data_IF_914976770913
#
_entry.id   IF_914976770913
#
_cell.length_a   1.000
_cell.length_b   1.000
_cell.length_c   1.000
_cell.angle_alpha   90.00
_cell.angle_beta   90.00
_cell.angle_gamma   90.00
#
_symmetry.space_group_name_H-M   'P 1'
#
loop_
_entity.id
_entity.type
_entity.pdbx_description
1 polymer ?
#
# COMPACT_ATOMS: atom_id res chain seq x y z
N UNK A 1 -12.12 -46.06 13.92
CA UNK A 1 -12.29 -44.82 14.43
C UNK A 1 -11.71 -44.88 15.91
N UNK A 2 -11.17 -43.68 16.56
CA UNK A 2 -10.84 -43.40 17.85
C UNK A 2 -12.14 -42.83 18.50
N UNK A 3 -12.84 -43.03 19.00
CA UNK A 3 -13.58 -42.14 20.40
C UNK A 3 -13.42 -41.17 21.14
N UNK A 4 -12.04 -40.97 20.91
CA UNK A 4 -11.22 -39.93 21.62
C UNK A 4 -11.50 -38.60 20.39
N UNK A 5 -10.94 -39.30 19.09
CA UNK A 5 -10.78 -37.67 18.14
C UNK A 5 -12.12 -37.13 17.76
N UNK A 6 -13.36 -37.88 18.09
CA UNK A 6 -14.98 -37.43 17.84
C UNK A 6 -15.06 -36.24 18.74
N UNK A 7 -14.92 -36.71 20.09
CA UNK A 7 -15.00 -36.07 21.34
C UNK A 7 -13.97 -34.05 21.63
N UNK A 8 -13.40 -34.51 20.90
CA UNK A 8 -12.47 -33.51 20.53
C UNK A 8 -13.14 -32.24 19.59
N UNK A 9 -13.56 -32.60 18.50
CA UNK A 9 -14.66 -31.97 17.62
C UNK A 9 -15.88 -31.50 18.29
N UNK A 10 -16.45 -32.11 19.21
CA UNK A 10 -17.35 -31.61 20.13
C UNK A 10 -17.18 -31.10 21.14
N UNK A 11 -15.91 -30.74 21.85
CA UNK A 11 -15.97 -29.66 22.77
C UNK A 11 -15.27 -28.37 22.33
N UNK A 12 -14.96 -28.02 20.92
CA UNK A 12 -14.33 -26.81 20.05
C UNK A 12 -15.83 -25.93 20.18
N UNK A 13 -17.43 -26.07 20.86
CA UNK A 13 -18.27 -25.57 20.74
C UNK A 13 -18.15 -24.94 22.42
N UNK A 14 -17.93 -24.71 23.26
CA UNK A 14 -17.47 -24.81 24.80
C UNK A 14 -16.76 -23.61 24.75
N UNK A 15 -17.38 -22.07 25.27
CA UNK A 15 -17.14 -20.74 25.61
C UNK A 15 -15.70 -20.74 26.25
N UNK A 16 -15.41 -22.13 27.43
CA UNK A 16 -14.18 -22.37 27.83
C UNK A 16 -13.08 -22.90 27.12
N UNK A 17 -13.14 -23.14 25.86
CA UNK A 17 -12.27 -23.57 25.25
C UNK A 17 -12.20 -22.57 23.85
N UNK A 18 -12.72 -21.73 23.95
CA UNK A 18 -11.85 -20.11 23.60
C UNK A 18 -11.21 -19.39 24.55
N UNK A 19 -11.74 -19.55 25.90
CA UNK A 19 -10.60 -19.03 26.58
C UNK A 19 -9.14 -19.55 26.86
N UNK A 20 -9.24 -20.72 26.46
CA UNK A 20 -8.00 -22.05 26.78
C UNK A 20 -7.12 -21.71 25.27
N UNK A 21 -7.81 -21.38 24.09
CA UNK A 21 -7.00 -20.62 23.00
C UNK A 21 -6.34 -19.42 22.72
N UNK A 22 -6.95 -18.60 23.36
CA UNK A 22 -6.38 -17.54 23.99
C UNK A 22 -5.17 -17.78 24.75
N UNK A 23 -4.23 -18.62 24.77
CA UNK A 23 -3.28 -19.00 25.31
C UNK A 23 -2.29 -18.87 24.53
N UNK A 24 -2.25 -19.12 23.13
CA UNK A 24 -1.05 -18.40 22.56
C UNK A 24 -0.56 -17.06 21.96
N UNK A 25 -1.99 -16.24 22.65
CA UNK A 25 -1.11 -14.49 22.61
C UNK A 25 0.05 -14.32 23.02
N UNK A 26 0.26 -14.93 24.21
CA UNK A 26 1.77 -15.24 24.60
C UNK A 26 2.41 -16.13 24.16
N UNK A 27 2.47 -16.65 23.25
CA UNK A 27 3.80 -17.72 22.26
C UNK A 27 4.28 -16.49 21.43
N UNK A 28 5.56 -17.12 21.59
CA UNK A 28 6.48 -16.06 21.12
C UNK A 28 6.46 -15.49 19.19
N UNK A 29 6.06 -14.19 19.44
CA UNK A 29 5.75 -13.12 18.37
C UNK A 29 6.77 -13.41 17.01
N UNK A 30 8.16 -13.99 17.59
CA UNK A 30 8.72 -14.27 16.31
C UNK A 30 8.92 -15.68 15.71
N UNK A 31 7.98 -16.39 15.33
CA UNK A 31 8.15 -17.47 14.82
C UNK A 31 6.83 -18.02 14.39
N UNK A 32 7.16 -19.02 12.83
CA UNK A 32 5.50 -19.01 12.69
C UNK A 32 5.02 -20.22 13.37
N UNK A 33 3.40 -19.96 13.55
CA UNK A 33 2.50 -20.88 14.26
C UNK A 33 2.86 -22.11 13.61
N UNK A 34 2.59 -23.11 14.54
CA UNK A 34 2.66 -24.81 14.01
C UNK A 34 1.46 -25.49 13.68
N UNK A 35 -0.13 -24.76 14.38
CA UNK A 35 -1.22 -25.46 14.11
C UNK A 35 -1.95 -24.25 13.80
N UNK A 36 -3.13 -24.89 13.18
CA UNK A 36 -4.62 -23.92 12.12
C UNK A 36 -5.17 -23.62 13.26
N UNK A 37 -5.87 -22.57 13.39
CA UNK A 37 -6.84 -22.04 13.95
C UNK A 37 -8.16 -21.72 13.29
N UNK A 38 -9.41 -22.11 14.39
CA UNK A 38 -10.34 -21.47 13.62
C UNK A 38 -10.58 -19.81 12.78
N UNK A 39 -10.75 -19.56 11.97
CA UNK A 39 -11.03 -18.13 11.37
C UNK A 39 -11.52 -17.06 11.99
N UNK A 40 -12.84 -17.30 12.63
CA UNK A 40 -13.26 -16.59 13.73
C UNK A 40 -12.74 -16.39 15.01
N UNK A 41 -12.24 -16.77 15.04
CA UNK A 41 -11.23 -16.89 16.53
C UNK A 41 -9.91 -15.95 16.89
N UNK A 42 -9.07 -16.15 15.17
CA UNK A 42 -8.27 -15.70 14.66
C UNK A 42 -8.41 -14.24 14.41
N UNK A 43 -9.94 -13.84 13.82
CA UNK A 43 -10.47 -12.64 13.24
C UNK A 43 -10.63 -11.93 14.80
N UNK A 44 -11.33 -12.48 16.24
CA UNK A 44 -11.83 -11.59 17.28
C UNK A 44 -10.65 -11.59 17.93
N UNK A 45 -9.53 -12.56 18.15
CA UNK A 45 -8.12 -11.79 18.61
C UNK A 45 -7.75 -11.14 17.89
N UNK A 46 -7.39 -10.67 16.85
CA UNK A 46 -6.60 -9.51 16.04
C UNK A 46 -7.49 -8.05 16.38
N UNK A 47 -8.91 -8.69 16.11
CA UNK A 47 -9.46 -7.34 16.64
C UNK A 47 -9.73 -6.31 17.90
N UNK A 48 -10.09 -7.42 18.87
CA UNK A 48 -9.65 -7.68 20.09
C UNK A 48 -8.40 -6.58 20.67
N UNK A 49 -7.11 -7.17 19.96
CA UNK A 49 -5.94 -6.22 20.06
C UNK A 49 -5.58 -5.02 19.94
N UNK A 50 -6.60 -4.43 18.37
CA UNK A 50 -6.51 -3.23 18.28
C UNK A 50 -7.31 -2.61 18.70
N UNK A 51 -8.71 -3.20 19.84
CA UNK A 51 -9.01 -2.11 20.90
C UNK A 51 -8.06 -1.00 21.72
N UNK A 52 -6.74 -1.94 21.80
CA UNK A 52 -5.65 -1.26 22.26
C UNK A 52 -5.15 -0.16 21.43
N UNK A 53 -4.91 -0.20 20.76
CA UNK A 53 -5.05 0.91 19.71
C UNK A 53 -5.74 2.66 20.16
N UNK A 54 -5.02 3.84 20.13
CA UNK A 54 -5.45 4.56 20.30
C UNK A 54 -6.69 5.25 19.76
N UNK A 55 -7.33 5.65 19.80
CA UNK A 55 -8.97 6.31 19.09
C UNK A 55 -8.03 7.44 17.93
N UNK A 56 -8.06 7.18 16.48
CA UNK A 56 -7.43 7.96 15.19
C UNK A 56 -7.93 8.81 15.32
N UNK A 57 -9.39 9.55 15.52
CA UNK A 57 -10.07 10.85 15.71
C UNK A 57 -9.50 11.96 16.69
N UNK A 58 -8.79 11.26 17.65
CA UNK A 58 -8.25 11.92 18.74
C UNK A 58 -6.79 12.08 18.35
N UNK A 59 -6.51 11.68 17.67
CA UNK A 59 -4.95 12.03 16.97
C UNK A 59 -4.72 13.09 16.30
N UNK A 60 -4.65 14.41 17.16
CA UNK A 60 -4.30 15.35 16.69
C UNK A 60 -2.75 15.59 16.26
N UNK A 61 -2.10 14.66 16.40
CA UNK A 61 -0.22 14.58 16.51
C UNK A 61 -0.43 14.22 14.56
N UNK A 62 -1.10 13.61 13.73
CA UNK A 62 -1.25 12.90 12.59
C UNK A 62 -1.52 13.97 11.42
N UNK A 63 -0.87 14.06 10.47
CA UNK A 63 -0.79 14.94 9.06
C UNK A 63 -2.06 13.85 8.42
N UNK A 64 -1.93 12.63 8.98
CA UNK A 64 -3.17 11.89 7.80
C UNK A 64 -4.71 11.60 7.89
N UNK A 65 -5.13 11.04 7.15
CA UNK A 65 -7.02 11.38 6.99
C UNK A 65 -7.11 10.44 7.82
N UNK A 66 -7.87 10.60 8.90
CA UNK A 66 -8.50 10.05 9.78
C UNK A 66 -10.19 9.82 10.07
N UNK A 67 -10.67 10.07 8.65
CA UNK A 67 -12.01 10.00 8.36
C UNK A 67 -12.59 9.57 7.16
N UNK A 68 -13.21 8.71 6.42
CA UNK A 68 -13.49 8.57 4.73
C UNK A 68 -15.16 8.53 5.36
N UNK A 69 -15.56 8.63 4.19
CA UNK A 69 -16.99 8.75 3.66
C UNK A 69 -17.34 7.75 3.41
N UNK A 70 -18.79 6.99 3.60
CA UNK A 70 -19.38 6.10 3.44
C UNK A 70 -19.03 4.96 1.51
N UNK A 71 -18.83 6.31 0.81
CA UNK A 71 -18.40 5.85 -0.45
C UNK A 71 -17.38 5.34 -0.79
N UNK A 72 -16.79 6.24 -0.17
CA UNK A 72 -15.22 5.50 -0.04
C UNK A 72 -14.78 4.32 0.49
N UNK A 73 -15.16 4.11 1.55
CA UNK A 73 -15.16 2.19 1.92
C UNK A 73 -15.99 1.69 1.19
N UNK A 74 -17.16 1.94 0.62
CA UNK A 74 -17.43 0.92 -0.50
C UNK A 74 -16.28 0.67 -2.05
N UNK A 75 -15.69 2.46 -2.45
CA UNK A 75 -15.03 2.13 -3.26
C UNK A 75 -13.48 1.23 -2.90
N UNK A 76 -13.29 1.44 -1.65
CA UNK A 76 -12.07 0.69 -1.29
C UNK A 76 -11.75 -0.64 -1.12
N UNK A 77 -13.05 -1.17 -0.88
CA UNK A 77 -13.47 -2.74 -0.84
C UNK A 77 -13.88 -3.09 -2.45
N UNK A 78 -14.16 -2.65 -2.78
CA UNK A 78 -14.14 -3.35 -4.38
C UNK A 78 -13.24 -3.33 -5.45
N UNK A 79 -11.99 -2.15 -4.78
CA UNK A 79 -11.00 -1.89 -5.36
C UNK A 79 -9.60 -3.14 -4.65
N UNK A 80 -9.75 -3.27 -3.37
CA UNK A 80 -9.22 -4.43 -2.41
C UNK A 80 -8.27 -5.68 -3.50
N UNK A 81 -8.68 -6.11 -4.44
CA UNK A 81 -8.35 -7.19 -4.93
C UNK A 81 -7.76 -6.68 -6.59
N UNK A 82 -7.89 -5.17 -6.70
CA UNK A 82 -7.33 -4.61 -7.83
C UNK A 82 -5.99 -4.32 -7.78
N UNK A 83 -5.08 -5.47 -8.73
CA UNK A 83 -3.48 -4.75 -8.79
C UNK A 83 -3.27 -3.60 -9.98
N UNK A 84 -2.90 -2.39 -9.15
CA UNK A 84 -2.43 -0.93 -9.79
C UNK A 84 -1.19 -1.62 -11.02
N UNK A 85 -0.18 -1.90 -10.99
CA UNK A 85 1.09 -2.25 -12.03
C UNK A 85 -0.01 -2.64 -12.95
N UNK A 86 -0.82 -3.69 -13.15
CA UNK A 86 -1.79 -4.67 -14.06
C UNK A 86 -2.41 -3.73 -14.94
N UNK A 87 -2.31 -2.83 -15.80
CA UNK A 87 -2.80 -1.83 -16.37
C UNK A 87 -3.33 -2.83 -17.32
N UNK A 88 -2.88 -3.81 -18.20
CA UNK A 88 -3.57 -4.56 -19.49
C UNK A 88 -5.42 -5.17 -18.64
N UNK A 89 -5.41 -5.66 -17.60
CA UNK A 89 -6.28 -6.15 -16.90
C UNK A 89 -7.46 -5.53 -15.84
N UNK A 90 -6.71 -3.96 -15.69
CA UNK A 90 -7.42 -2.98 -14.88
C UNK A 90 -7.75 -1.77 -15.90
N UNK A 91 -7.77 -1.52 -17.27
CA UNK A 91 -7.24 -0.25 -17.99
C UNK A 91 -8.35 0.42 -17.58
N UNK A 92 -9.31 0.81 -16.82
CA UNK A 92 -10.31 1.86 -16.73
C UNK A 92 -9.60 2.13 -14.89
N UNK A 93 -9.22 1.82 -14.38
CA UNK A 93 -8.06 1.90 -13.19
C UNK A 93 -7.17 2.62 -13.58
N UNK A 94 -6.05 1.98 -14.69
CA UNK A 94 -4.99 3.04 -15.09
C UNK A 94 -5.90 4.44 -15.86
N UNK A 95 -6.83 4.41 -16.62
CA UNK A 95 -7.45 5.48 -17.07
C UNK A 95 -7.73 6.82 -16.03
N UNK A 96 -8.39 6.18 -14.49
CA UNK A 96 -8.85 7.18 -13.69
C UNK A 96 -7.29 7.46 -13.04
N UNK A 97 -6.07 6.73 -12.60
CA UNK A 97 -4.40 7.20 -12.34
C UNK A 97 -4.36 8.55 -12.67
N UNK A 98 -4.84 8.31 -14.56
CA UNK A 98 -3.83 9.17 -15.19
C UNK A 98 -4.62 10.51 -15.01
N UNK A 99 -6.05 10.20 -14.74
CA UNK A 99 -6.93 11.53 -15.05
C UNK A 99 -6.62 12.41 -13.82
N UNK A 100 -6.49 11.82 -12.52
CA UNK A 100 -5.86 12.32 -11.58
C UNK A 100 -4.47 12.82 -11.40
N UNK A 101 -3.81 12.01 -11.71
CA UNK A 101 -2.20 12.60 -12.51
C UNK A 101 -2.37 14.27 -12.97
N UNK A 102 -3.54 14.31 -14.25
CA UNK A 102 -3.58 15.32 -15.04
C UNK A 102 -4.44 16.36 -14.77
N UNK A 103 -5.39 16.40 -13.45
CA UNK A 103 -5.89 17.13 -12.61
C UNK A 103 -4.79 18.10 -11.78
N UNK A 104 -4.37 16.99 -11.29
CA UNK A 104 -3.39 17.39 -10.40
C UNK A 104 -2.17 18.41 -10.70
N UNK A 105 -1.46 18.34 -11.88
CA UNK A 105 -0.94 18.64 -12.60
C UNK A 105 -1.79 20.29 -13.30
N UNK A 106 -2.60 19.96 -13.60
CA UNK A 106 -3.15 21.45 -13.90
C UNK A 106 -3.26 22.33 -12.65
N UNK A 107 -3.79 21.57 -11.42
CA UNK A 107 -3.81 22.31 -10.32
C UNK A 107 -2.34 23.19 -9.42
N UNK A 108 -1.47 22.82 -10.09
CA UNK A 108 0.05 23.18 -9.95
C UNK A 108 0.79 23.95 -10.58
N UNK A 109 -0.48 24.43 -12.35
CA UNK A 109 -0.15 24.89 -13.10
C UNK A 109 1.78 24.94 -13.97
N UNK A 110 1.54 23.21 -14.32
CA UNK A 110 2.36 23.11 -14.39
C UNK A 110 2.38 23.03 -16.19
N UNK A 111 3.45 23.22 -17.14
CA UNK A 111 3.51 23.20 -18.60
C UNK A 111 2.86 22.21 -19.76
N UNK A 112 2.01 22.88 -19.93
CA UNK A 112 0.79 21.95 -20.70
C UNK A 112 2.16 20.18 -21.70
N UNK A 113 1.28 19.93 -21.18
CA UNK A 113 2.27 18.60 -22.15
C UNK A 113 1.94 18.35 -23.51
N UNK A 114 3.05 18.45 -24.31
CA UNK A 114 3.00 18.41 -25.55
C UNK A 114 2.55 16.85 -26.03
N UNK A 115 1.94 16.05 -25.43
CA UNK A 115 1.35 14.62 -25.86
C UNK A 115 0.00 14.82 -25.00
N UNK A 116 -0.14 15.48 -23.95
CA UNK A 116 -1.52 15.57 -23.49
C UNK A 116 -1.31 14.54 -22.28
N UNK A 117 -0.09 13.69 -21.49
CA UNK A 117 -0.08 12.64 -20.71
C UNK A 117 1.05 13.23 -19.89
N UNK A 118 0.53 13.75 -18.34
CA UNK A 118 1.66 14.12 -17.33
C UNK A 118 1.97 12.37 -16.45
N UNK A 119 3.18 12.17 -16.83
CA UNK A 119 3.54 11.13 -16.18
C UNK A 119 4.15 11.31 -14.87
N UNK A 120 3.69 10.76 -13.92
CA UNK A 120 4.00 10.82 -12.76
C UNK A 120 3.87 9.46 -12.23
N UNK A 121 5.52 9.01 -10.84
CA UNK A 121 5.27 7.91 -10.64
C UNK A 121 5.99 8.29 -9.17
N UNK A 122 4.95 7.33 -8.45
CA UNK A 122 5.02 7.62 -6.87
C UNK A 122 6.30 7.45 -5.86
N UNK A 123 6.97 7.35 -6.65
CA UNK A 123 8.79 7.21 -6.45
C UNK A 123 9.32 8.81 -6.70
N UNK A 124 8.14 9.80 -6.51
CA UNK A 124 8.87 10.69 -7.52
C UNK A 124 10.39 11.50 -6.91
N UNK A 125 10.56 11.74 -5.77
CA UNK A 125 11.55 12.52 -4.80
C UNK A 125 12.71 11.46 -5.71
N UNK A 126 12.96 10.21 -5.20
CA UNK A 126 14.05 9.50 -5.07
C UNK A 126 14.56 9.24 -7.03
N UNK A 127 13.49 9.42 -8.13
CA UNK A 127 13.65 9.79 -9.33
C UNK A 127 13.89 10.65 -9.74
N UNK A 128 13.33 12.04 -9.10
CA UNK A 128 13.54 13.14 -9.72
C UNK A 128 15.18 13.44 -9.48
N UNK A 129 15.52 13.31 -8.29
CA UNK A 129 17.14 13.14 -7.59
C UNK A 129 18.27 12.66 -8.44
N UNK A 130 17.50 11.38 -8.97
CA UNK A 130 18.43 10.60 -10.15
C UNK A 130 18.58 11.07 -11.73
N UNK A 131 16.98 11.28 -11.96
CA UNK A 131 16.93 12.55 -12.73
C UNK A 131 17.49 13.54 -13.16
N UNK A 132 17.40 14.37 -11.86
CA UNK A 132 18.58 15.77 -12.12
C UNK A 132 20.29 15.27 -11.72
N UNK A 133 20.68 14.59 -11.46
CA UNK A 133 21.71 13.67 -11.19
C UNK A 133 22.12 13.65 -12.69
N UNK A 134 21.37 13.01 -13.39
CA UNK A 134 21.43 12.15 -15.14
C UNK A 134 21.50 13.45 -15.64
N UNK A 135 20.65 14.47 -15.40
CA UNK A 135 21.13 15.65 -16.75
C UNK A 135 21.77 16.64 -16.10
N UNK A 136 22.41 16.53 -14.70
CA UNK A 136 24.16 17.17 -14.02
C UNK A 136 25.18 16.62 -15.05
N UNK A 137 25.19 15.33 -15.07
CA UNK A 137 26.15 14.57 -15.86
C UNK A 137 25.82 14.70 -17.64
N UNK A 138 24.80 14.76 -18.26
CA UNK A 138 24.26 15.58 -19.60
C UNK A 138 24.97 16.49 -20.05
N UNK A 139 24.49 17.78 -18.91
CA UNK A 139 25.27 19.01 -19.05
C UNK A 139 27.02 18.84 -18.47
N UNK A 140 27.39 17.90 -18.06
CA UNK A 140 28.91 17.82 -18.27
C UNK A 140 29.31 17.44 -19.63
N UNK A 141 28.27 16.47 -20.03
CA UNK A 141 28.97 15.48 -21.68
C UNK A 141 28.92 16.97 -22.19
N UNK A 142 27.91 17.61 -22.60
CA UNK A 142 27.37 18.76 -23.75
C UNK A 142 28.89 19.85 -23.36
N UNK A 143 28.94 20.13 -22.36
CA UNK A 143 30.05 20.93 -22.39
C UNK A 143 31.06 20.44 -22.69
N UNK A 144 31.73 19.01 -22.64
CA UNK A 144 33.21 18.41 -23.04
C UNK A 144 33.23 18.42 -24.61
N UNK A 145 31.82 18.07 -25.12
CA UNK A 145 31.74 17.52 -26.23
C UNK A 145 31.48 19.03 -26.96
N UNK A 146 31.48 20.22 -26.47
CA UNK A 146 31.26 21.82 -27.46
C UNK A 146 32.58 22.24 -27.51
N UNK A 147 33.77 21.81 -26.80
CA UNK A 147 34.83 22.18 -26.97
C UNK A 147 35.67 21.41 -27.81
N UNK A 148 35.12 20.63 -28.77
CA UNK A 148 35.93 19.89 -29.73
C UNK A 148 35.67 20.61 -31.28
N UNK A 149 34.61 21.58 -31.33
CA UNK A 149 34.16 21.63 -32.55
C UNK A 149 34.83 23.45 -32.50
N UNK A 150 35.92 23.92 -32.25
CA UNK A 150 36.62 24.90 -32.48
C UNK A 150 37.86 24.94 -32.88
N UNK A 151 38.66 24.13 -34.07
CA UNK A 151 39.59 24.33 -34.82
C UNK A 151 39.13 23.71 -36.06
N UNK A 152 39.27 24.65 -37.02
CA UNK A 152 39.73 24.63 -38.50
C UNK A 152 39.00 26.08 -39.42
N UNK A 153 39.54 27.05 -39.50
CA UNK A 153 39.54 27.73 -40.37
C UNK A 153 40.14 29.09 -39.99
#
# INVERSE_FOLDING_TARGET
MDKKQVTDLSRNYSIHVLVRSLFPLSQNQNVFPLHEMRDDVAFQIINDELYLDGNARQNLATFCQTWDDENVHKLMDLSINKNWIDKEEYPQSAAIDLRCVNMVADLWHAPAPKNGQAVWHQHHWFFRGLYARRDGDEMALAQAYGSCRQTNG
#
